data_IF_110805404928
#
_entry.id   IF_110805404928
#
_cell.length_a   1.000
_cell.length_b   1.000
_cell.length_c   1.000
_cell.angle_alpha   90.00
_cell.angle_beta   90.00
_cell.angle_gamma   90.00
#
_symmetry.space_group_name_H-M   'P 1'
#
loop_
_entity.id
_entity.type
_entity.pdbx_description
1 polymer ?
#
# COMPACT_ATOMS: atom_id res chain seq x y z
N UNK A 1 -11.77 -8.50 -3.12
CA UNK A 1 -11.92 -8.53 -4.31
C UNK A 1 -12.19 -10.40 -4.53
N UNK A 2 -13.02 -10.80 -4.69
CA UNK A 2 -13.50 -11.94 -5.39
C UNK A 2 -12.23 -12.79 -6.33
N UNK A 3 -12.21 -13.77 -6.22
CA UNK A 3 -10.82 -14.68 -6.92
C UNK A 3 -11.46 -16.15 -6.59
N UNK A 4 -11.03 -16.67 -7.88
CA UNK A 4 -11.11 -18.49 -8.05
C UNK A 4 -10.02 -18.76 -8.28
N UNK A 5 -9.56 -19.46 -7.01
CA UNK A 5 -8.17 -20.22 -7.00
C UNK A 5 -8.36 -21.56 -7.28
N UNK A 6 -7.38 -22.54 -7.99
CA UNK A 6 -7.80 -23.79 -8.25
C UNK A 6 -9.23 -24.15 -8.22
N UNK A 7 -10.37 -23.39 -9.14
CA UNK A 7 -11.63 -23.61 -9.07
C UNK A 7 -12.59 -23.40 -7.92
N UNK A 8 -11.77 -22.87 -6.65
CA UNK A 8 -12.25 -22.68 -5.26
C UNK A 8 -12.32 -20.79 -5.08
N UNK A 9 -13.77 -20.44 -4.70
CA UNK A 9 -14.05 -19.05 -4.53
C UNK A 9 -13.02 -18.75 -2.66
N UNK A 10 -12.32 -17.58 -3.43
CA UNK A 10 -11.62 -17.09 -2.00
C UNK A 10 -11.85 -15.75 -2.68
N UNK A 11 -11.18 -14.49 -1.01
CA UNK A 11 -11.48 -13.61 -1.35
C UNK A 11 -9.55 -12.41 -0.93
N UNK A 12 -9.69 -11.58 -1.62
CA UNK A 12 -8.11 -10.78 -1.42
C UNK A 12 -8.91 -9.45 -1.35
N UNK A 13 -8.17 -8.48 -0.22
CA UNK A 13 -8.89 -7.49 0.65
C UNK A 13 -7.42 -6.30 0.87
N UNK A 14 -7.57 -4.87 0.95
CA UNK A 14 -6.78 -3.87 0.99
C UNK A 14 -7.99 -3.06 1.21
N UNK A 15 -8.43 -2.44 2.35
CA UNK A 15 -8.88 -1.40 3.20
C UNK A 15 -8.23 -0.12 3.31
N UNK A 16 -8.68 0.86 2.78
CA UNK A 16 -8.13 2.37 2.70
C UNK A 16 -9.19 2.77 4.17
N UNK A 17 -9.31 2.75 5.21
CA UNK A 17 -9.93 3.34 6.40
C UNK A 17 -10.21 5.00 6.24
N UNK A 18 -9.72 5.71 5.89
CA UNK A 18 -9.80 7.41 5.30
C UNK A 18 -10.83 7.60 4.70
N UNK A 19 -11.10 6.57 2.94
CA UNK A 19 -11.98 7.01 2.47
C UNK A 19 -13.04 5.79 2.28
N UNK A 20 -12.93 4.71 3.62
CA UNK A 20 -13.79 3.69 3.25
C UNK A 20 -13.92 3.00 2.09
N UNK A 21 -13.02 2.95 1.66
CA UNK A 21 -12.61 1.46 0.08
C UNK A 21 -11.72 0.92 0.09
N UNK A 22 -12.15 -0.46 -0.60
CA UNK A 22 -11.68 -1.63 -0.89
C UNK A 22 -10.74 -1.32 -2.55
N UNK A 23 -9.59 -0.46 -1.89
CA UNK A 23 -8.68 -0.74 -3.77
C UNK A 23 -8.19 -2.02 -4.40
N UNK A 24 -8.37 -3.19 -3.15
CA UNK A 24 -7.60 -4.59 -4.21
C UNK A 24 -8.14 -4.66 -5.25
N UNK A 25 -8.49 -4.62 -6.26
CA UNK A 25 -9.38 -5.08 -7.61
C UNK A 25 -8.49 -4.00 -8.60
N UNK A 26 -8.32 -2.45 -8.04
CA UNK A 26 -7.53 -1.78 -8.94
C UNK A 26 -6.44 -2.39 -8.65
N UNK A 27 -5.40 -2.33 -7.94
CA UNK A 27 -4.25 -2.69 -7.65
C UNK A 27 -3.67 -4.15 -8.41
N UNK A 28 -4.30 -5.30 -8.20
CA UNK A 28 -4.20 -6.21 -8.48
C UNK A 28 -4.28 -6.33 -9.86
N UNK A 29 -5.04 -6.01 -10.63
CA UNK A 29 -5.59 -5.32 -12.08
C UNK A 29 -4.68 -5.00 -12.66
N UNK A 30 -3.83 -3.83 -12.03
CA UNK A 30 -2.78 -2.70 -12.68
C UNK A 30 -1.62 -3.48 -12.61
N UNK A 31 -1.02 -4.71 -12.17
CA UNK A 31 0.20 -5.17 -11.55
C UNK A 31 0.37 -6.30 -12.74
N UNK A 32 -1.33 -7.10 -13.00
CA UNK A 32 -0.70 -8.55 -13.55
C UNK A 32 -2.04 -8.39 -14.23
N UNK A 33 -1.85 -9.31 -15.67
CA UNK A 33 -2.78 -10.13 -16.61
C UNK A 33 -3.58 -10.90 -15.65
N UNK A 34 -4.30 -10.67 -14.80
CA UNK A 34 -5.16 -11.77 -13.95
C UNK A 34 -5.71 -12.46 -15.17
N UNK A 35 -5.79 -14.06 -15.39
CA UNK A 35 -7.21 -14.79 -16.32
C UNK A 35 -8.11 -14.62 -15.82
N UNK A 36 -9.09 -14.51 -16.45
CA UNK A 36 -10.52 -14.56 -16.44
C UNK A 36 -11.00 -15.86 -16.90
N UNK A 37 -11.65 -17.00 -16.52
CA UNK A 37 -12.62 -17.61 -17.30
C UNK A 37 -13.44 -17.26 -18.01
N UNK A 38 -14.48 -18.46 -18.48
CA UNK A 38 -15.51 -18.05 -19.77
C UNK A 38 -16.58 -17.28 -18.94
N UNK A 39 -16.90 -17.32 -17.51
CA UNK A 39 -17.77 -16.47 -17.02
C UNK A 39 -16.94 -14.87 -16.87
N UNK A 40 -16.08 -15.04 -17.19
CA UNK A 40 -15.17 -13.77 -16.73
C UNK A 40 -14.75 -13.15 -14.91
N UNK A 41 -14.85 -14.44 -14.63
CA UNK A 41 -14.26 -14.59 -13.03
C UNK A 41 -13.05 -14.77 -12.98
N UNK A 42 -12.21 -13.79 -12.25
CA UNK A 42 -10.54 -13.86 -12.01
C UNK A 42 -10.35 -15.16 -11.71
N UNK A 43 -9.12 -15.36 -12.29
CA UNK A 43 -8.68 -16.74 -11.91
C UNK A 43 -7.39 -17.15 -11.65
N UNK A 44 -6.84 -17.37 -10.91
CA UNK A 44 -5.09 -17.94 -10.27
C UNK A 44 -4.86 -18.72 -9.95
N UNK A 45 -3.60 -18.96 -9.90
CA UNK A 45 -2.83 -20.32 -9.56
C UNK A 45 -2.56 -19.85 -8.05
N UNK A 46 -2.38 -21.37 -6.77
CA UNK A 46 -2.25 -21.03 -5.35
C UNK A 46 -0.71 -20.05 -5.26
N UNK A 47 0.19 -20.14 -6.21
CA UNK A 47 1.23 -19.62 -5.53
C UNK A 47 1.17 -18.01 -5.75
N UNK A 48 0.24 -17.63 -7.17
CA UNK A 48 -0.37 -15.94 -7.20
C UNK A 48 -0.96 -15.51 -6.28
N UNK A 49 -2.16 -16.31 -5.71
CA UNK A 49 -2.88 -15.91 -4.66
C UNK A 49 -1.97 -15.86 -3.23
N UNK A 50 -1.31 -16.64 -2.72
CA UNK A 50 -0.38 -16.56 -2.06
C UNK A 50 0.71 -15.85 -1.73
N UNK A 51 0.82 -14.97 -2.98
CA UNK A 51 2.19 -13.83 -3.31
C UNK A 51 0.97 -12.77 -3.13
N UNK A 52 -0.08 -12.33 -3.47
CA UNK A 52 -0.97 -11.31 -3.56
C UNK A 52 -1.33 -11.15 -1.96
N UNK A 53 -1.63 -12.11 -1.19
CA UNK A 53 -1.65 -12.24 0.18
C UNK A 53 -0.66 -11.84 0.60
N UNK A 54 0.42 -12.29 0.36
CA UNK A 54 1.43 -11.00 1.30
C UNK A 54 1.53 -9.87 0.72
N UNK A 55 1.79 -9.53 -0.46
CA UNK A 55 2.12 -7.92 -0.44
C UNK A 55 0.84 -7.30 -0.50
N UNK A 56 -0.68 -7.62 0.02
CA UNK A 56 -1.75 -7.00 0.10
C UNK A 56 -1.62 -6.48 1.62
N UNK A 57 -0.81 -7.80 2.51
CA UNK A 57 -1.02 -7.80 3.49
C UNK A 57 0.18 -6.41 4.45
N UNK A 58 0.85 -6.11 3.71
CA UNK A 58 2.02 -5.18 3.61
C UNK A 58 1.78 -4.12 3.27
N UNK A 59 0.64 -3.77 1.85
CA UNK A 59 -0.25 -2.25 1.78
C UNK A 59 -1.41 -1.93 2.26
N UNK A 60 -2.19 -3.03 3.57
CA UNK A 60 -2.77 -2.53 4.17
C UNK A 60 -2.30 -2.61 5.60
N UNK A 61 -1.08 -2.90 5.70
CA UNK A 61 -0.30 -2.20 6.60
C UNK A 61 0.11 -0.98 6.47
N UNK A 62 0.60 -0.40 5.40
CA UNK A 62 1.04 0.64 5.53
C UNK A 62 -0.44 1.94 5.01
N UNK A 63 -1.29 1.50 4.62
CA UNK A 63 -2.88 1.81 5.14
C UNK A 63 -3.27 2.29 6.30
N UNK A 64 -2.99 1.21 7.49
CA UNK A 64 -3.31 1.99 8.62
C UNK A 64 -2.15 2.56 9.26
N UNK A 65 -1.29 2.80 8.97
CA UNK A 65 0.15 3.57 9.55
C UNK A 65 -0.52 4.85 8.68
N UNK A 66 -1.08 5.12 7.54
CA UNK A 66 -1.61 6.09 6.88
C UNK A 66 -2.12 7.05 7.75
N UNK A 67 -3.34 5.79 8.42
CA UNK A 67 -4.61 6.00 8.83
C UNK A 67 -4.36 6.79 10.33
N UNK A 68 -2.82 6.35 10.96
CA UNK A 68 -2.43 6.82 11.92
C UNK A 68 -1.88 7.95 12.24
N UNK A 69 -1.36 8.17 11.07
CA UNK A 69 -0.15 9.25 10.67
C UNK A 69 -0.77 10.80 10.24
N UNK A 70 -2.43 10.49 9.92
CA UNK A 70 -2.82 11.68 9.39
C UNK A 70 -3.15 12.61 9.92
N UNK A 71 -3.05 12.54 11.22
CA UNK A 71 -3.23 14.07 12.22
C UNK A 71 -2.03 14.33 13.38
N UNK A 72 -0.86 13.65 12.36
CA UNK A 72 0.27 14.11 13.10
C UNK A 72 0.98 14.74 12.45
N UNK A 73 1.03 14.56 11.03
CA UNK A 73 1.51 15.05 9.29
C UNK A 73 0.51 15.63 8.56
N UNK A 74 1.28 16.99 8.10
CA UNK A 74 0.78 17.69 7.14
C UNK A 74 0.56 16.38 5.86
N UNK A 75 -0.91 16.49 5.60
CA UNK A 75 -1.16 15.29 4.93
C UNK A 75 -0.67 15.58 3.11
N UNK A 76 -0.44 16.76 2.92
CA UNK A 76 0.25 16.90 1.93
C UNK A 76 1.37 16.37 1.43
N UNK A 77 2.10 16.78 2.78
CA UNK A 77 3.92 16.65 2.90
C UNK A 77 3.70 15.15 2.88
N UNK A 78 2.55 14.30 3.63
CA UNK A 78 3.11 12.65 3.34
C UNK A 78 2.61 11.88 2.43
N UNK A 79 2.07 12.63 0.88
CA UNK A 79 1.14 11.87 0.04
C UNK A 79 3.38 12.42 -0.76
N UNK A 80 3.50 13.93 -0.99
CA UNK A 80 4.52 13.92 -1.72
C UNK A 80 6.09 13.20 -1.19
N UNK A 81 5.86 12.85 -0.21
CA UNK A 81 6.74 12.09 0.35
C UNK A 81 6.90 10.58 -0.15
N UNK A 82 5.60 10.02 -0.14
CA UNK A 82 5.35 8.63 -0.78
C UNK A 82 5.77 8.68 -2.11
N UNK A 83 5.13 9.61 -2.72
CA UNK A 83 5.38 9.69 -4.04
C UNK A 83 6.68 9.53 -4.14
N UNK A 84 7.43 10.41 -3.91
CA UNK A 84 9.12 10.66 -3.98
C UNK A 84 9.68 9.23 -4.02
N UNK A 85 9.49 8.57 -2.81
CA UNK A 85 10.19 7.14 -2.97
C UNK A 85 9.59 6.09 -3.62
N UNK A 86 8.80 6.57 -3.82
CA UNK A 86 7.92 5.39 -5.25
C UNK A 86 7.99 5.60 -6.98
N UNK A 87 7.99 7.12 -7.12
CA UNK A 87 7.54 7.30 -8.74
C UNK A 87 8.27 6.74 -9.67
N UNK A 88 9.67 6.14 -9.22
CA UNK A 88 10.64 5.35 -10.44
C UNK A 88 10.38 3.77 -10.39
N UNK A 89 9.80 3.37 -9.35
CA UNK A 89 9.81 2.24 -8.86
C UNK A 89 8.26 1.64 -10.00
N UNK A 90 9.02 0.26 -10.71
CA UNK A 90 7.62 -0.21 -12.06
C UNK A 90 7.40 -1.37 -11.63
N UNK A 91 7.33 -2.04 -10.25
CA UNK A 91 6.89 -3.31 -10.38
C UNK A 91 6.18 -3.03 -8.95
N UNK A 92 4.17 -3.02 -8.68
CA UNK A 92 3.72 -3.27 -7.68
C UNK A 92 4.42 -3.61 -6.22
N UNK A 93 4.95 -4.85 -6.44
CA UNK A 93 5.27 -5.27 -5.24
C UNK A 93 6.88 -4.40 -4.42
N UNK A 94 7.29 -4.12 -5.66
CA UNK A 94 8.47 -3.21 -4.80
C UNK A 94 7.83 -1.91 -4.26
N UNK A 95 7.18 -1.29 -4.86
CA UNK A 95 6.49 -0.41 -4.36
C UNK A 95 5.52 0.02 -3.17
N UNK A 96 5.20 -1.50 -2.89
CA UNK A 96 3.98 -1.48 -2.30
C UNK A 96 5.28 -1.51 -0.81
N UNK A 97 6.52 -2.26 -1.17
CA UNK A 97 7.51 -2.76 0.42
C UNK A 97 8.23 -1.08 0.11
N UNK A 98 8.53 -0.37 -0.40
CA UNK A 98 9.03 0.46 -0.72
C UNK A 98 8.21 2.01 0.38
N UNK A 99 7.08 2.07 0.12
CA UNK A 99 5.87 2.53 0.97
C UNK A 99 5.90 2.32 2.15
N UNK A 100 6.05 1.11 2.39
CA UNK A 100 5.77 0.63 3.96
C UNK A 100 7.00 0.66 4.69
N UNK A 101 8.90 0.59 3.81
CA UNK A 101 8.98 1.03 4.48
C UNK A 101 10.11 2.91 4.82
N UNK A 102 9.32 3.32 4.27
CA UNK A 102 9.29 4.74 4.02
C UNK A 102 8.43 5.33 5.39
N UNK A 103 7.26 4.87 5.39
CA UNK A 103 5.95 5.06 6.32
C UNK A 103 6.75 4.83 8.09
N UNK A 104 7.41 3.46 7.42
CA UNK A 104 8.49 3.21 9.08
C UNK A 104 9.81 4.16 9.76
N UNK A 105 10.14 4.45 8.35
CA UNK A 105 10.97 5.35 8.80
C UNK A 105 10.75 6.82 9.35
N UNK A 106 9.58 7.30 8.86
CA UNK A 106 8.30 8.47 9.46
C UNK A 106 7.87 8.38 10.85
N UNK A 107 7.51 7.16 10.68
CA UNK A 107 7.03 7.16 12.21
C UNK A 107 7.85 7.06 13.32
N UNK A 108 9.18 6.40 12.81
CA UNK A 108 10.34 6.22 13.86
C UNK A 108 10.94 7.85 13.67
N UNK A 109 10.68 8.41 12.77
CA UNK A 109 11.31 10.28 12.88
C UNK A 109 10.87 11.33 13.92
N UNK A 110 9.08 10.33 13.71
CA UNK A 110 8.40 11.08 14.58
C UNK A 110 8.62 11.01 16.01
N UNK A 111 9.15 9.44 16.13
CA UNK A 111 8.62 9.50 17.41
C UNK A 111 10.11 9.82 18.11
N UNK A 112 11.30 9.69 17.32
CA UNK A 112 12.43 10.32 18.15
C UNK A 112 13.12 11.88 17.96
N UNK A 113 11.57 12.61 17.62
CA UNK A 113 11.75 14.51 17.60
C UNK A 113 12.72 14.31 16.38
N UNK A 114 12.69 13.91 15.36
CA UNK A 114 13.82 13.59 14.65
C UNK A 114 13.41 15.29 13.84
N UNK A 115 13.66 16.45 13.92
CA UNK A 115 13.50 17.33 12.95
C UNK A 115 14.48 18.00 12.03
N UNK A 116 15.54 17.33 12.39
CA UNK A 116 16.12 17.48 10.87
C UNK A 116 16.00 16.65 9.72
N UNK A 117 15.71 14.80 10.07
CA UNK A 117 14.93 14.18 9.27
C UNK A 117 13.74 14.82 8.68
N UNK A 118 13.26 15.16 9.34
CA UNK A 118 11.54 15.87 8.78
C UNK A 118 11.49 16.88 7.69
N UNK A 119 12.36 17.70 8.39
CA UNK A 119 12.73 18.94 7.06
C UNK A 119 13.49 18.46 5.54
N UNK A 120 14.53 17.55 6.18
CA UNK A 120 15.42 17.16 5.02
C UNK A 120 14.35 16.12 3.84
N UNK A 121 13.02 15.50 4.55
CA UNK A 121 12.14 14.81 3.34
C UNK A 121 11.36 15.41 3.25
N UNK A 122 10.99 16.61 3.46
CA UNK A 122 10.14 17.56 2.90
C UNK A 122 8.69 17.80 3.99
N UNK A 123 9.04 17.42 5.13
CA UNK A 123 7.79 17.43 6.32
C UNK A 123 8.12 19.05 7.11
N UNK A 124 7.76 20.02 6.28
CA UNK A 124 8.35 21.44 6.61
C UNK A 124 7.09 21.94 7.53
N UNK A 125 6.02 21.68 7.28
CA UNK A 125 4.90 22.17 8.10
C UNK A 125 4.44 21.07 9.71
N UNK A 126 5.10 19.99 9.43
CA UNK A 126 4.44 18.86 10.39
C UNK A 126 5.39 19.43 11.56
N UNK A 127 4.68 19.50 12.47
CA UNK A 127 5.31 19.83 13.99
C UNK A 127 5.84 19.12 14.81
N UNK A 128 6.57 18.59 15.48
CA UNK A 128 7.02 17.84 16.60
C UNK A 128 7.79 18.11 18.13
#
# INVERSE_FOLDING_TARGET
MEVFVNGERRELHVYDRINEADYTKSIVCSEERIDTDELGRFCMEEEDFTRWQRDLAVLQNSEDMRFFLKDRVDYQELDNYIYEETRYITSAAAAIKEENISLKRLERALCEKDAAWLRDNGFIKTEI
#
